data_IF_861252974612
#
_entry.id   IF_861252974612
#
_cell.length_a   1.000
_cell.length_b   1.000
_cell.length_c   1.000
_cell.angle_alpha   90.00
_cell.angle_beta   90.00
_cell.angle_gamma   90.00
#
_symmetry.space_group_name_H-M   'P 1'
#
loop_
_entity.id
_entity.type
_entity.pdbx_description
1 polymer ?
#
# COMPACT_ATOMS: atom_id res chain seq x y z
N UNK A 1 -10.86 4.84 -8.51
CA UNK A 1 -9.65 5.92 -8.16
C UNK A 1 -9.84 6.68 -6.66
N UNK A 2 -10.52 7.14 -6.39
CA UNK A 2 -10.48 7.72 -4.73
C UNK A 2 -10.36 7.25 -3.94
N UNK A 3 -11.35 5.58 -3.85
CA UNK A 3 -10.60 4.79 -2.85
C UNK A 3 -9.08 4.38 -2.98
N UNK A 4 -8.41 4.23 -3.73
CA UNK A 4 -6.72 3.58 -4.23
C UNK A 4 -6.03 4.93 -3.66
N UNK A 5 -6.39 6.00 -3.76
CA UNK A 5 -6.20 7.48 -3.42
C UNK A 5 -5.84 7.19 -2.02
N UNK A 6 -7.01 6.76 -1.20
CA UNK A 6 -6.93 7.15 0.45
C UNK A 6 -6.54 5.62 0.75
N UNK A 7 -6.41 4.59 0.49
CA UNK A 7 -6.12 3.35 0.91
C UNK A 7 -4.27 3.45 0.81
N UNK A 8 -3.99 4.07 -0.09
CA UNK A 8 -2.35 4.58 -0.30
C UNK A 8 -2.24 5.29 0.73
N UNK A 9 -2.51 6.86 1.05
CA UNK A 9 -2.69 7.74 2.06
C UNK A 9 -2.51 7.21 3.38
N UNK A 10 -3.40 6.26 3.61
CA UNK A 10 -3.40 5.79 4.99
C UNK A 10 -2.10 4.16 4.83
N UNK A 11 -1.86 3.97 3.98
CA UNK A 11 -0.71 3.04 4.41
C UNK A 11 1.03 3.82 4.47
N UNK A 12 1.06 4.75 4.19
CA UNK A 12 2.16 6.34 4.28
C UNK A 12 2.29 6.86 5.71
N UNK A 13 2.14 5.72 6.79
CA UNK A 13 2.27 5.93 8.13
C UNK A 13 3.52 4.86 8.86
N UNK A 14 4.25 4.80 8.08
CA UNK A 14 5.33 3.75 8.34
C UNK A 14 6.76 4.15 7.25
N UNK A 15 7.83 4.34 7.75
CA UNK A 15 9.21 4.54 6.64
C UNK A 15 9.42 3.51 5.71
N UNK A 16 9.19 3.73 4.39
CA UNK A 16 8.96 3.10 3.60
C UNK A 16 7.87 1.89 3.19
N UNK A 17 6.67 2.35 3.87
CA UNK A 17 5.70 1.05 3.92
C UNK A 17 5.24 1.25 2.28
N UNK A 18 4.48 2.54 2.33
CA UNK A 18 3.90 3.11 1.04
C UNK A 18 4.79 2.65 -0.01
N UNK A 19 6.19 3.49 0.03
CA UNK A 19 6.79 3.65 -1.45
C UNK A 19 7.00 2.29 -1.53
N UNK A 20 7.80 1.39 -0.52
CA UNK A 20 7.85 -0.02 -1.78
C UNK A 20 6.51 -1.10 -1.65
N UNK A 21 5.50 -1.08 -0.76
CA UNK A 21 4.30 -1.38 -1.26
C UNK A 21 3.97 -1.27 -2.56
N UNK A 22 3.65 0.05 -3.31
CA UNK A 22 3.92 0.61 -4.79
C UNK A 22 4.67 0.54 -5.56
N UNK A 23 6.18 0.27 -5.26
CA UNK A 23 7.22 -0.59 -5.94
C UNK A 23 7.34 -1.55 -6.15
N UNK A 24 6.51 -2.54 -5.31
CA UNK A 24 6.43 -3.88 -5.65
C UNK A 24 5.19 -4.05 -6.79
N UNK A 25 4.00 -3.24 -6.30
CA UNK A 25 2.74 -3.47 -7.26
C UNK A 25 3.18 -3.26 -8.87
N UNK A 26 3.99 -1.44 -8.81
CA UNK A 26 4.45 -1.15 -9.99
C UNK A 26 5.48 -2.15 -11.15
N UNK A 27 5.97 -3.44 -10.14
CA UNK A 27 6.71 -4.77 -11.34
C UNK A 27 5.36 -5.32 -12.45
N UNK A 28 4.38 -5.09 -12.10
CA UNK A 28 3.30 -6.37 -12.64
C UNK A 28 2.75 -5.03 -14.02
N UNK A 29 3.25 -3.88 -14.11
CA UNK A 29 3.18 -2.51 -15.00
C UNK A 29 4.40 -1.88 -15.58
N UNK A 30 5.39 -2.85 -15.78
CA UNK A 30 6.57 -2.40 -16.23
C UNK A 30 6.79 -2.32 -18.15
N UNK A 31 5.59 -2.96 -18.43
CA UNK A 31 5.75 -2.42 -19.82
C UNK A 31 5.12 -1.07 -19.85
N UNK A 32 4.44 -0.15 -19.22
CA UNK A 32 3.74 1.11 -19.31
C UNK A 32 5.37 1.73 -18.97
N UNK A 33 5.89 2.96 -19.93
CA UNK A 33 6.84 3.82 -19.38
C UNK A 33 6.82 4.72 -18.20
N UNK A 34 5.53 5.23 -17.73
CA UNK A 34 5.22 5.86 -16.71
C UNK A 34 5.31 4.79 -15.32
N UNK A 35 5.21 3.41 -15.41
CA UNK A 35 5.33 2.54 -14.28
C UNK A 35 7.26 2.45 -14.11
N UNK A 36 7.17 2.48 -15.09
CA UNK A 36 9.15 2.21 -15.37
C UNK A 36 9.39 3.37 -14.36
N UNK A 37 9.01 4.58 -14.57
CA UNK A 37 9.55 5.74 -14.61
C UNK A 37 9.49 5.82 -12.58
N UNK A 38 8.15 5.64 -12.21
CA UNK A 38 7.31 5.92 -10.93
C UNK A 38 8.50 5.01 -10.32
N UNK A 39 8.67 3.49 -10.75
CA UNK A 39 9.44 2.67 -10.11
C UNK A 39 11.10 3.22 -9.99
N UNK A 40 11.65 3.71 -11.02
CA UNK A 40 12.64 4.38 -10.55
C UNK A 40 12.77 5.17 -9.55
N UNK A 41 11.67 6.30 -9.69
CA UNK A 41 11.80 7.52 -8.82
C UNK A 41 11.61 7.05 -7.16
N UNK A 42 10.47 5.73 -6.97
CA UNK A 42 10.54 5.17 -5.62
C UNK A 42 12.00 4.53 -5.05
N UNK A 43 12.17 3.68 -5.56
CA UNK A 43 13.67 3.31 -5.86
C UNK A 43 14.85 4.28 -4.89
N UNK A 44 14.35 5.25 -6.17
CA UNK A 44 15.48 6.46 -5.57
C UNK A 44 14.91 6.92 -4.31
N UNK A 45 13.66 7.16 -3.75
CA UNK A 45 13.26 7.81 -2.69
C UNK A 45 13.05 7.08 -1.75
N UNK A 46 13.14 5.50 -1.39
CA UNK A 46 13.21 4.47 -0.62
C UNK A 46 14.63 4.58 0.08
N UNK A 47 15.89 5.17 -1.11
CA UNK A 47 17.15 5.34 -0.53
C UNK A 47 17.21 6.16 0.82
N UNK A 48 16.30 7.02 0.90
CA UNK A 48 15.86 8.03 1.78
C UNK A 48 14.92 8.19 2.79
N UNK A 49 13.57 7.35 2.35
CA UNK A 49 12.76 7.53 3.03
C UNK A 49 12.06 5.72 3.94
N UNK A 50 13.73 4.57 3.55
CA UNK A 50 14.05 3.61 4.18
C UNK A 50 14.05 3.69 5.89
N UNK A 51 13.69 2.60 6.84
CA UNK A 51 13.78 3.17 7.98
C UNK A 51 15.41 3.72 9.00
N UNK A 52 15.97 4.58 9.26
CA UNK A 52 15.56 5.92 9.89
C UNK A 52 15.02 6.60 8.64
N UNK A 53 13.95 7.25 8.15
CA UNK A 53 13.67 8.03 7.07
C UNK A 53 14.23 9.54 7.61
N UNK A 54 14.57 10.33 6.56
CA UNK A 54 14.79 11.69 6.10
C UNK A 54 14.33 12.05 5.50
N UNK A 55 13.47 11.73 4.55
CA UNK A 55 12.13 12.35 3.63
C UNK A 55 11.19 11.76 3.96
N UNK A 56 9.64 12.26 4.38
CA UNK A 56 8.78 11.67 3.53
C UNK A 56 8.13 11.75 2.78
N UNK A 57 7.15 11.40 2.64
CA UNK A 57 6.04 11.37 1.19
C UNK A 57 5.11 12.46 1.49
N UNK A 58 4.74 12.28 2.56
CA UNK A 58 3.49 13.64 2.22
C UNK A 58 2.07 12.96 1.38
N UNK A 59 1.05 13.79 1.88
CA UNK A 59 0.04 13.35 0.71
C UNK A 59 -0.14 13.32 -0.73
N UNK A 60 0.60 14.47 -1.27
CA UNK A 60 0.97 14.48 -2.47
C UNK A 60 1.18 13.66 -3.03
N UNK A 61 2.82 13.01 -2.27
CA UNK A 61 3.39 11.31 -2.60
C UNK A 61 2.38 10.59 -2.60
N UNK A 62 1.61 10.11 -1.87
CA UNK A 62 1.02 9.23 -0.84
C UNK A 62 -0.64 8.84 -2.23
N UNK A 63 -1.20 10.17 -2.28
CA UNK A 63 -2.39 10.18 -2.76
C UNK A 63 -2.01 10.34 -4.63
N UNK A 64 -0.88 10.76 -5.15
CA UNK A 64 -0.45 10.26 -6.45
C UNK A 64 -0.41 8.78 -6.87
N UNK A 65 0.66 8.32 -5.65
CA UNK A 65 1.03 7.47 -6.06
C UNK A 65 -0.62 6.37 -5.54
N UNK A 66 -1.50 6.51 -5.35
CA UNK A 66 -2.83 5.81 -5.15
C UNK A 66 -3.54 5.81 -6.55
N UNK A 67 -3.43 7.61 -7.30
CA UNK A 67 -3.72 7.14 -8.21
C UNK A 67 -3.08 6.45 -9.40
N UNK A 68 -2.08 6.61 -9.25
CA UNK A 68 -1.28 6.08 -10.27
C UNK A 68 -1.42 4.88 -10.84
N UNK A 69 -1.36 3.90 -9.18
CA UNK A 69 -1.55 2.38 -9.41
C UNK A 69 -3.53 2.22 -9.73
N UNK A 70 -4.35 2.88 -9.69
CA UNK A 70 -5.88 3.14 -10.01
C UNK A 70 -5.90 3.20 -11.53
N UNK A 71 -4.95 4.22 -11.91
CA UNK A 71 -4.87 4.60 -13.51
C UNK A 71 -4.40 3.45 -14.63
N UNK A 72 -3.19 2.80 -13.85
CA UNK A 72 -2.33 2.08 -14.51
C UNK A 72 -3.32 0.62 -14.66
N UNK A 73 -4.32 0.28 -13.74
CA UNK A 73 -5.30 -0.51 -13.68
C UNK A 73 -6.50 -0.84 -14.37
N UNK A 74 -6.82 0.36 -14.59
CA UNK A 74 -7.68 0.99 -15.48
C UNK A 74 -7.39 0.70 -17.35
N UNK A 75 -6.51 0.99 -17.32
CA UNK A 75 -6.22 1.70 -18.46
C UNK A 75 -5.42 -0.15 -19.00
N UNK A 76 -5.27 -0.81 -18.29
CA UNK A 76 -4.48 -2.24 -18.59
C UNK A 76 -5.93 -3.40 -18.58
N UNK A 77 -6.87 -2.71 -18.20
CA UNK A 77 -8.44 -3.29 -18.15
C UNK A 77 -8.30 -4.69 -16.58
N UNK A 78 -7.28 -4.18 -16.08
CA UNK A 78 -6.82 -5.19 -14.95
C UNK A 78 -7.59 -4.51 -13.51
N UNK A 79 -8.73 -4.09 -13.37
CA UNK A 79 -9.48 -3.40 -12.19
C UNK A 79 -9.55 -4.50 -11.72
N UNK A 80 -10.20 -5.58 -11.75
CA UNK A 80 -10.54 -6.64 -11.10
C UNK A 80 -9.44 -7.12 -9.99
N UNK A 81 -7.89 -7.28 -10.65
CA UNK A 81 -7.06 -7.33 -9.84
C UNK A 81 -6.34 -6.53 -8.56
N UNK A 82 -6.73 -5.85 -9.26
CA UNK A 82 -6.43 -4.36 -7.71
C UNK A 82 -6.87 -4.58 -6.70
N UNK A 83 -7.68 -5.44 -5.85
CA UNK A 83 -7.97 -5.35 -4.48
C UNK A 83 -6.74 -6.71 -3.90
N UNK A 84 -6.52 -7.30 -5.12
CA UNK A 84 -5.33 -8.65 -4.83
C UNK A 84 -4.09 -7.84 -4.54
N UNK A 85 -3.43 -7.24 -5.71
CA UNK A 85 -1.95 -6.98 -5.28
C UNK A 85 -1.95 -5.49 -4.51
N UNK A 86 -3.13 -4.76 -4.36
CA UNK A 86 -2.74 -3.55 -3.38
C UNK A 86 -3.99 -3.69 -2.28
N UNK A 87 -3.38 -5.30 -1.91
CA UNK A 87 -4.94 -5.90 -0.43
C UNK A 87 -3.94 -5.28 0.66
N UNK A 88 -2.84 -4.94 0.70
CA UNK A 88 -2.10 -4.30 2.07
C UNK A 88 -2.82 -3.16 2.21
N UNK A 89 -3.21 -1.83 1.10
CA UNK A 89 -3.45 -0.59 0.77
C UNK A 89 -5.00 -0.79 1.30
N UNK A 90 -5.70 -2.16 0.77
CA UNK A 90 -6.96 -2.08 0.66
C UNK A 90 -7.09 -2.30 2.32
N UNK A 91 -6.46 -3.48 3.12
CA UNK A 91 -6.63 -3.61 4.45
C UNK A 91 -6.17 -2.36 5.26
N UNK A 92 -5.34 -1.62 5.04
CA UNK A 92 -5.58 -0.20 6.17
C UNK A 92 -6.32 0.52 6.07
N UNK A 93 -7.44 0.67 4.30
CA UNK A 93 -8.55 1.64 4.70
C UNK A 93 -9.68 0.93 5.32
N UNK A 94 -9.26 -0.32 4.92
CA UNK A 94 -11.24 -1.11 5.49
C UNK A 94 -10.59 -1.10 7.26
N UNK A 95 -9.58 -1.30 7.78
CA UNK A 95 -9.26 -1.33 9.42
C UNK A 95 -9.65 -0.08 9.62
N UNK A 96 -9.98 1.43 9.62
CA UNK A 96 -9.90 2.47 9.63
C UNK A 96 -11.43 2.45 9.61
N UNK A 97 -12.14 1.84 8.73
CA UNK A 97 -13.48 2.09 8.26
C UNK A 97 -14.00 0.94 9.52
N UNK A 98 -13.78 -0.12 9.40
CA UNK A 98 -14.36 -1.13 10.42
C UNK A 98 -14.03 -0.34 12.09
N UNK A 99 -12.90 0.36 11.95
CA UNK A 99 -12.28 0.45 13.61
C UNK A 99 -13.18 1.77 13.75
N UNK A 100 -13.68 2.97 13.22
CA UNK A 100 -14.61 3.88 13.06
C UNK A 100 -15.74 3.25 13.51
N UNK A 101 -16.28 2.48 12.41
CA UNK A 101 -17.54 1.94 12.86
C UNK A 101 -18.06 1.36 14.53
N UNK A 102 -16.84 0.24 14.36
CA UNK A 102 -17.20 -0.36 15.97
C UNK A 102 -17.06 0.92 17.12
N UNK A 103 -16.21 1.74 16.94
CA UNK A 103 -16.05 2.52 18.01
C UNK A 103 -17.32 3.37 17.86
N UNK A 104 -18.02 3.60 17.17
CA UNK A 104 -19.25 4.43 16.79
C UNK A 104 -20.75 3.41 17.78
N UNK A 105 -20.70 2.40 16.88
CA UNK A 105 -21.64 1.34 17.44
C UNK A 105 -21.76 1.00 18.81
N UNK A 106 -20.32 0.97 19.53
CA UNK A 106 -19.98 0.08 21.05
C UNK A 106 -19.68 1.12 22.08
N UNK A 107 -20.13 2.74 21.64
CA UNK A 107 -19.86 3.75 22.61
C UNK A 107 -18.82 3.86 23.11
N UNK A 108 -17.06 3.59 22.68
CA UNK A 108 -16.29 3.77 22.74
C UNK A 108 -15.11 2.66 22.27
N UNK A 109 -15.53 1.83 22.49
CA UNK A 109 -14.75 0.37 22.16
C UNK A 109 -13.76 0.25 21.38
N UNK A 110 -12.92 -0.15 21.70
CA UNK A 110 -11.84 -0.26 19.76
C UNK A 110 -11.45 -1.75 19.67
N UNK A 111 -11.85 -2.27 18.26
CA UNK A 111 -11.56 -3.44 17.77
C UNK A 111 -10.24 -3.85 17.57
N UNK A 112 -8.97 -2.90 17.26
CA UNK A 112 -8.14 -2.70 16.99
C UNK A 112 -7.48 -1.61 17.82
N UNK A 113 -5.79 -2.48 18.44
CA UNK A 113 -4.99 -1.89 19.38
C UNK A 113 -5.15 0.19 19.29
N UNK A 114 -4.89 0.32 17.50
CA UNK A 114 -5.02 1.44 16.64
C UNK A 114 -5.45 0.93 15.52
N UNK A 115 -5.91 1.89 14.64
CA UNK A 115 -5.89 1.96 13.21
C UNK A 115 -5.40 2.82 12.55
N UNK A 116 -4.64 2.60 11.48
CA UNK A 116 -4.69 1.86 10.84
C UNK A 116 -3.95 0.29 10.80
N UNK A 117 -3.96 -0.98 10.10
CA UNK A 117 -3.19 -2.05 10.76
C UNK A 117 -2.14 -2.07 10.86
N UNK A 118 -1.02 -1.04 10.51
CA UNK A 118 0.04 -1.38 10.80
C UNK A 118 0.49 -0.45 12.03
N UNK A 119 -0.22 -0.04 12.38
CA UNK A 119 0.05 0.35 13.83
C UNK A 119 -0.74 -0.06 15.18
N UNK A 120 -1.48 -1.23 14.67
CA UNK A 120 -2.14 -2.36 15.58
C UNK A 120 -1.09 -3.38 16.05
N UNK A 121 -0.26 -3.63 14.79
CA UNK A 121 0.81 -4.42 14.66
C UNK A 121 2.23 -3.81 15.84
N UNK A 122 2.30 -2.90 15.68
CA UNK A 122 3.92 -1.90 16.34
C UNK A 122 3.01 -1.63 17.75
N UNK A 123 1.93 -1.30 18.09
CA UNK A 123 1.16 -1.66 19.62
C UNK A 123 0.67 -2.97 19.88
N UNK A 124 1.46 -3.73 19.27
CA UNK A 124 1.46 -5.68 19.34
C UNK A 124 3.05 -6.15 20.14
N UNK A 125 3.47 -4.97 19.77
CA UNK A 125 5.22 -5.16 20.35
C UNK A 125 5.81 -5.50 19.08
N UNK A 126 5.69 -5.28 17.71
CA UNK A 126 6.44 -5.16 16.36
C UNK A 126 7.12 -3.98 15.92
N UNK A 127 8.40 -4.40 16.47
CA UNK A 127 9.46 -3.31 15.41
C UNK A 127 8.69 -2.65 14.26
N UNK A 128 8.50 -1.49 14.01
CA UNK A 128 8.15 -1.01 12.69
C UNK A 128 8.90 -1.74 11.23
N UNK A 129 10.21 -1.67 11.12
CA UNK A 129 10.93 -2.38 10.17
C UNK A 129 10.43 -3.85 9.99
N UNK A 130 9.99 -4.63 10.93
CA UNK A 130 9.70 -5.99 10.86
C UNK A 130 8.11 -5.89 10.28
N UNK A 131 7.32 -4.92 10.35
CA UNK A 131 5.52 -4.33 9.91
C UNK A 131 6.06 -4.07 8.14
N UNK A 132 6.77 -2.76 8.12
CA UNK A 132 7.50 -2.99 7.01
C UNK A 132 8.15 -4.05 5.78
N UNK A 133 8.75 -5.26 6.33
CA UNK A 133 9.06 -6.27 5.52
C UNK A 133 8.09 -7.04 5.17
N UNK A 134 7.15 -7.16 6.54
CA UNK A 134 6.18 -8.56 6.01
C UNK A 134 4.79 -8.23 5.14
N UNK A 135 4.73 -7.02 5.37
CA UNK A 135 3.63 -6.38 4.45
C UNK A 135 4.30 -6.48 3.20
N UNK A 136 5.67 -5.78 2.88
CA UNK A 136 6.30 -6.03 1.66
C UNK A 136 6.58 -7.42 0.91
N UNK A 137 6.54 -8.50 1.60
CA UNK A 137 6.48 -9.77 1.38
C UNK A 137 5.38 -10.45 1.04
N UNK A 138 4.30 -9.81 1.65
CA UNK A 138 2.69 -10.39 1.24
C UNK A 138 2.66 -9.97 0.22
N UNK A 139 2.93 -8.44 -0.13
CA UNK A 139 2.42 -7.96 -1.66
C UNK A 139 3.44 -8.38 -2.71
N UNK A 140 4.56 -8.65 -2.19
CA UNK A 140 5.42 -9.43 -3.43
C UNK A 140 4.59 -10.68 -3.58
N UNK A 141 4.12 -11.45 -2.89
CA UNK A 141 3.68 -13.00 -3.18
C UNK A 141 2.27 -13.06 -4.00
N UNK A 142 1.81 -11.41 -3.45
CA UNK A 142 0.60 -11.24 -4.47
C UNK A 142 0.84 -11.27 -5.54
N UNK A 143 1.30 -10.09 -5.86
CA UNK A 143 1.91 -9.72 -6.80
C UNK A 143 2.43 -10.71 -8.20
N UNK A 144 2.83 -11.77 -7.50
CA UNK A 144 4.16 -13.02 -8.16
C UNK A 144 2.66 -13.88 -8.40
N UNK A 145 1.50 -13.98 -7.20
CA UNK A 145 0.33 -15.01 -7.85
C UNK A 145 -0.71 -14.44 -8.75
N UNK A 146 -0.45 -12.44 -8.48
CA UNK A 146 -1.88 -12.29 -9.70
C UNK A 146 -1.35 -12.66 -11.40
N UNK A 147 0.40 -12.32 -11.30
CA UNK A 147 1.08 -12.16 -12.77
C UNK A 147 1.23 -13.87 -13.41
N UNK A 148 1.42 -14.58 -12.37
CA UNK A 148 0.84 -16.24 -12.53
C UNK A 148 -0.50 -16.43 -13.13
N UNK A 149 -1.01 -16.22 -12.56
CA UNK A 149 -3.22 -16.39 -12.72
C UNK A 149 -3.74 -15.31 -14.25
N UNK A 150 -2.94 -14.52 -14.29
CA UNK A 150 -2.83 -13.47 -15.32
C UNK A 150 -2.29 -14.22 -16.51
N UNK A 151 -1.83 -15.20 -16.35
CA UNK A 151 -0.58 -15.51 -17.79
C UNK A 151 0.49 -14.87 -18.18
N UNK A 152 0.62 -13.53 -17.45
CA UNK A 152 1.84 -12.26 -17.59
C UNK A 152 1.24 -11.34 -18.35
N UNK A 153 0.34 -11.39 -18.86
CA UNK A 153 -0.81 -10.56 -20.00
C UNK A 153 -1.29 -9.49 -18.89
N UNK A 154 -0.47 -7.95 -18.97
CA UNK A 154 -0.94 -6.74 -18.58
C UNK A 154 -0.30 -5.60 -19.76
#
# INVERSE_FOLDING_TARGET
VVGSVNAFNFTDGLDGLAAGLTAIVLVLFLGSPLAAALLGALLGFLWYNAHPARVFMGGVGSEGLGAAVAGLAILSGSVWWLPIFALVPLLEVVSVIVQVVYFRRTGGKRLLRMAPLHHHFELSGWPETRVVMRFWLLTAVLVALVWSASGGLW
#
